data_IF_422930787907
#
_entry.id   IF_422930787907
#
_cell.length_a   1.000
_cell.length_b   1.000
_cell.length_c   1.000
_cell.angle_alpha   90.00
_cell.angle_beta   90.00
_cell.angle_gamma   90.00
#
_symmetry.space_group_name_H-M   'P 1'
#
loop_
_entity.id
_entity.type
_entity.pdbx_description
1 polymer ?
#
# COMPACT_ATOMS: atom_id res chain seq x y z
N UNK A 1 6.35 48.65 10.69
CA UNK A 1 5.58 49.02 11.66
C UNK A 1 5.04 48.46 12.73
N UNK A 2 4.46 49.55 13.54
CA UNK A 2 3.89 49.26 15.16
C UNK A 2 3.44 47.53 15.66
N UNK A 3 2.79 47.18 14.69
CA UNK A 3 1.76 46.22 14.88
C UNK A 3 2.73 44.93 14.18
N UNK A 4 4.00 44.86 13.79
CA UNK A 4 4.65 43.54 13.17
C UNK A 4 4.86 42.43 14.32
N UNK A 5 4.65 41.46 13.77
CA UNK A 5 5.57 40.29 14.28
C UNK A 5 6.27 39.56 13.84
N UNK A 6 7.43 39.59 15.00
CA UNK A 6 8.38 38.43 13.79
C UNK A 6 8.15 37.13 14.53
N UNK A 7 8.25 36.30 13.34
CA UNK A 7 8.15 34.91 13.47
C UNK A 7 9.62 33.81 13.46
N UNK A 8 10.53 33.98 14.46
CA UNK A 8 11.73 33.34 14.59
C UNK A 8 11.60 31.76 14.79
N UNK A 9 11.70 30.89 14.05
CA UNK A 9 12.19 29.49 13.45
C UNK A 9 13.47 29.03 13.36
N UNK A 10 14.20 28.22 14.08
CA UNK A 10 15.34 27.62 13.59
C UNK A 10 15.27 25.99 13.59
N UNK A 11 15.79 25.39 13.11
CA UNK A 11 15.75 23.71 13.08
C UNK A 11 16.03 23.13 14.73
N UNK A 12 15.10 22.73 15.21
CA UNK A 12 15.45 22.24 16.71
C UNK A 12 15.14 22.73 17.68
N UNK A 13 14.77 23.99 17.44
CA UNK A 13 13.76 25.24 18.40
C UNK A 13 12.38 25.14 18.03
N UNK A 14 12.12 25.73 19.36
CA UNK A 14 10.23 26.10 19.44
C UNK A 14 10.62 27.64 18.92
N UNK A 15 9.69 27.09 17.61
CA UNK A 15 9.13 28.57 17.08
C UNK A 15 8.41 29.58 17.98
N UNK A 16 9.06 31.05 17.72
CA UNK A 16 8.70 31.90 18.49
C UNK A 16 7.79 33.10 17.81
N UNK A 17 7.15 33.41 18.20
CA UNK A 17 6.47 34.76 17.63
C UNK A 17 6.88 35.52 18.88
N UNK A 18 7.46 37.14 18.30
CA UNK A 18 7.46 38.13 19.20
C UNK A 18 7.11 39.67 18.53
N UNK A 19 6.06 40.13 19.07
CA UNK A 19 5.93 41.64 18.87
C UNK A 19 6.80 42.69 18.72
N UNK A 20 6.96 43.14 17.66
CA UNK A 20 8.23 44.34 17.48
C UNK A 20 7.42 45.34 18.69
N UNK A 21 6.42 46.14 18.59
CA UNK A 21 6.18 47.08 19.65
C UNK A 21 7.25 48.25 19.32
N UNK A 22 7.40 48.62 18.29
CA UNK A 22 8.13 49.78 18.14
C UNK A 22 9.49 49.28 18.56
N UNK A 23 10.34 48.40 19.77
CA UNK A 23 11.21 48.25 19.59
C UNK A 23 12.61 48.52 18.41
N UNK A 24 13.86 49.16 19.06
CA UNK A 24 14.59 48.92 17.74
C UNK A 24 15.46 47.61 18.25
N UNK A 25 15.52 46.90 19.31
CA UNK A 25 16.39 46.05 19.58
C UNK A 25 15.83 44.13 20.16
N UNK A 26 15.43 43.71 19.91
CA UNK A 26 14.76 42.07 20.05
C UNK A 26 15.76 41.13 20.25
N UNK A 27 15.64 40.69 21.71
CA UNK A 27 16.74 39.65 22.17
C UNK A 27 15.46 38.75 22.19
N UNK A 28 15.81 37.60 21.61
CA UNK A 28 14.82 36.44 21.90
C UNK A 28 15.85 35.14 21.70
N UNK A 29 15.85 34.33 22.88
CA UNK A 29 16.50 32.89 23.59
C UNK A 29 14.96 31.94 23.07
N UNK A 30 15.26 31.22 21.71
CA UNK A 30 15.19 30.10 21.52
C UNK A 30 15.09 29.09 22.11
N UNK A 31 14.31 28.70 22.78
CA UNK A 31 13.76 27.12 23.12
C UNK A 31 14.36 25.86 22.62
N UNK A 32 15.02 25.04 22.87
CA UNK A 32 15.31 23.92 22.50
C UNK A 32 14.09 23.12 22.16
N UNK A 33 13.26 22.61 20.89
CA UNK A 33 12.15 21.69 20.94
C UNK A 33 12.32 20.24 21.53
N UNK A 34 12.47 20.14 22.46
CA UNK A 34 12.58 19.00 22.76
C UNK A 34 11.88 17.49 22.61
N UNK A 35 10.51 18.21 21.95
CA UNK A 35 9.75 17.13 21.62
C UNK A 35 10.37 16.38 20.06
N UNK A 36 11.21 17.26 19.23
CA UNK A 36 11.87 16.74 17.86
C UNK A 36 13.06 15.99 18.41
N UNK A 37 12.96 15.76 20.00
CA UNK A 37 14.15 14.86 19.89
C UNK A 37 14.05 13.46 20.69
N UNK A 38 12.52 13.58 21.32
CA UNK A 38 12.24 12.27 21.81
C UNK A 38 11.20 11.15 20.77
N UNK A 39 12.03 11.22 19.88
CA UNK A 39 11.43 10.19 18.85
C UNK A 39 11.85 8.92 19.25
N UNK A 40 10.49 8.33 19.75
CA UNK A 40 10.71 6.48 20.80
C UNK A 40 10.89 5.92 20.08
N UNK A 41 11.47 4.99 19.92
CA UNK A 41 11.59 3.76 18.85
C UNK A 41 11.08 2.42 19.25
N UNK A 42 10.43 1.59 18.92
CA UNK A 42 10.45 0.27 19.49
C UNK A 42 11.45 -0.48 19.72
N UNK A 43 11.85 -1.40 20.17
CA UNK A 43 12.61 -2.10 19.63
C UNK A 43 12.80 -3.42 20.76
N UNK A 44 12.71 -4.19 20.43
CA UNK A 44 12.50 -5.36 20.67
C UNK A 44 10.85 -5.34 21.48
N UNK A 45 11.08 -5.86 22.89
CA UNK A 45 9.97 -6.16 23.66
C UNK A 45 10.04 -4.48 24.66
N UNK A 46 10.57 -3.71 24.34
CA UNK A 46 10.61 -2.42 24.77
C UNK A 46 10.79 -1.33 24.31
N UNK A 47 10.80 0.14 24.75
CA UNK A 47 10.94 1.66 23.75
C UNK A 47 12.28 1.96 24.36
N UNK A 48 12.84 2.31 23.05
CA UNK A 48 14.11 3.13 23.81
C UNK A 48 14.25 4.68 22.82
N UNK A 49 14.88 5.50 23.29
CA UNK A 49 15.09 6.86 22.07
C UNK A 49 15.96 6.60 21.35
N UNK A 50 15.37 6.70 20.23
CA UNK A 50 16.29 6.76 18.55
C UNK A 50 17.94 7.22 19.02
N UNK A 51 17.88 8.20 19.73
CA UNK A 51 19.33 8.57 19.99
C UNK A 51 20.21 7.46 20.72
N UNK A 52 19.57 6.83 21.61
CA UNK A 52 20.09 5.91 22.70
C UNK A 52 20.33 4.43 21.43
N UNK A 53 19.95 4.13 20.33
CA UNK A 53 20.34 3.15 19.41
C UNK A 53 21.68 3.53 18.55
N UNK A 54 22.32 2.31 19.10
CA UNK A 54 23.79 2.59 18.32
C UNK A 54 23.20 1.50 17.07
N UNK A 55 22.92 0.87 16.54
CA UNK A 55 22.10 -0.91 15.75
C UNK A 55 22.01 0.56 14.50
N UNK A 56 21.99 -0.18 13.53
CA UNK A 56 21.55 0.35 11.78
C UNK A 56 19.93 0.43 11.91
N UNK A 57 19.04 1.44 12.12
CA UNK A 57 17.40 1.35 12.49
C UNK A 57 17.34 2.49 11.88
N UNK A 58 16.69 2.46 10.85
CA UNK A 58 15.77 3.54 9.95
C UNK A 58 14.29 3.72 10.80
N UNK A 59 13.70 4.72 10.63
CA UNK A 59 11.83 4.86 11.11
C UNK A 59 11.52 5.95 9.80
N UNK A 60 10.23 5.77 9.79
CA UNK A 60 9.19 6.55 9.36
C UNK A 60 8.28 6.47 9.77
N UNK A 61 7.96 8.10 10.15
CA UNK A 61 6.83 8.46 10.73
C UNK A 61 5.58 8.52 10.33
N UNK A 62 3.90 8.75 10.77
CA UNK A 62 2.79 8.57 9.87
C UNK A 62 2.51 9.59 9.65
N UNK A 63 3.19 11.15 9.19
CA UNK A 63 3.53 11.75 9.09
C UNK A 63 3.97 12.13 7.23
N UNK A 64 5.22 10.81 7.58
CA UNK A 64 5.51 10.47 5.97
C UNK A 64 5.23 10.01 5.20
N UNK A 65 4.42 8.88 6.15
CA UNK A 65 3.75 7.79 5.37
C UNK A 65 2.36 8.35 4.56
N UNK A 66 1.53 9.19 5.26
CA UNK A 66 0.66 9.97 4.84
C UNK A 66 0.88 10.82 3.45
N UNK A 67 2.23 11.47 3.15
CA UNK A 67 2.31 12.36 2.54
C UNK A 67 1.53 11.41 0.72
N UNK A 68 2.00 10.39 0.73
CA UNK A 68 1.26 9.64 -0.52
C UNK A 68 0.16 8.77 0.05
N UNK A 69 -0.84 9.05 -1.41
CA UNK A 69 -2.03 8.47 -0.98
C UNK A 69 -2.16 6.95 -1.30
N UNK A 70 -1.90 5.93 -0.37
CA UNK A 70 -1.70 4.75 -0.79
C UNK A 70 -2.61 3.50 -0.24
N UNK A 71 -3.15 2.38 -1.02
CA UNK A 71 -4.18 1.57 -0.18
C UNK A 71 -3.73 0.88 0.93
N UNK A 72 -2.35 0.21 0.63
CA UNK A 72 -1.72 -0.31 1.94
C UNK A 72 -0.14 0.25 2.40
N UNK A 73 0.39 -0.32 3.46
CA UNK A 73 1.51 0.31 4.22
C UNK A 73 2.40 0.20 3.11
N UNK A 74 2.50 -1.21 2.83
CA UNK A 74 3.77 -1.75 1.97
C UNK A 74 4.31 -0.32 0.75
N UNK A 75 2.67 0.03 0.08
CA UNK A 75 3.18 0.70 -0.51
C UNK A 75 3.79 2.09 -0.26
N UNK A 76 3.48 2.48 0.57
CA UNK A 76 3.88 4.07 1.38
C UNK A 76 5.31 3.51 1.90
N UNK A 77 5.54 2.91 1.94
CA UNK A 77 7.26 2.59 2.71
C UNK A 77 8.03 2.69 1.30
N UNK A 78 7.15 2.65 0.13
CA UNK A 78 8.10 2.22 -1.41
C UNK A 78 9.12 4.10 -1.38
N UNK A 79 10.65 3.53 -1.35
CA UNK A 79 11.03 4.66 -1.28
C UNK A 79 11.99 5.94 -0.46
N UNK A 80 11.01 4.87 1.01
CA UNK A 80 11.00 6.11 2.24
C UNK A 80 12.38 5.55 3.35
N UNK A 81 12.59 4.65 3.26
CA UNK A 81 13.53 3.98 3.88
C UNK A 81 14.72 3.74 3.17
N UNK A 82 16.13 3.94 3.43
CA UNK A 82 17.34 3.37 2.98
C UNK A 82 17.81 1.93 3.20
N UNK A 83 18.16 1.31 2.06
CA UNK A 83 18.25 -0.38 2.91
C UNK A 83 17.02 -1.05 2.79
N UNK A 84 15.87 -0.82 2.02
CA UNK A 84 15.06 -1.38 1.83
C UNK A 84 14.56 -1.57 0.76
N UNK A 85 14.64 -2.76 -0.09
CA UNK A 85 14.24 -2.70 -1.78
C UNK A 85 13.06 -3.03 -2.08
N UNK A 86 12.07 -2.68 -2.31
CA UNK A 86 10.86 -2.68 -2.88
C UNK A 86 10.03 -3.14 -4.40
N UNK A 87 9.97 -4.47 -4.00
CA UNK A 87 9.03 -5.17 -5.81
C UNK A 87 7.78 -5.04 -5.74
N UNK A 88 7.16 -4.39 -6.64
CA UNK A 88 5.37 -4.65 -6.67
C UNK A 88 5.58 -5.56 -8.44
N UNK A 89 4.58 -6.53 -7.92
CA UNK A 89 4.28 -7.07 -8.88
C UNK A 89 2.87 -7.35 -10.05
N UNK A 90 2.21 -5.98 -9.55
CA UNK A 90 0.99 -6.23 -10.00
C UNK A 90 0.52 -4.54 -9.61
N UNK A 91 -0.42 -3.63 -9.88
CA UNK A 91 -0.96 -3.06 -9.11
C UNK A 91 -2.68 -2.81 -9.84
N UNK A 92 -2.81 -3.92 -9.52
CA UNK A 92 -4.51 -4.31 -9.34
C UNK A 92 -4.83 -4.31 -7.70
N UNK A 93 -6.27 -3.48 -7.70
CA UNK A 93 -7.08 -3.41 -6.77
C UNK A 93 -7.06 -4.82 -5.84
N UNK A 94 -6.24 -4.44 -4.06
CA UNK A 94 -6.42 -5.67 -3.62
C UNK A 94 -5.03 -6.84 -3.59
N UNK A 95 -3.91 -6.95 -5.07
CA UNK A 95 -3.54 -7.64 -4.99
C UNK A 95 -2.39 -6.63 -5.83
N UNK A 96 -2.10 -5.22 -5.01
CA UNK A 96 -1.26 -4.35 -5.26
C UNK A 96 -0.03 -4.00 -4.24
N UNK A 97 0.12 -5.17 -2.88
CA UNK A 97 1.01 -5.14 -2.33
C UNK A 97 2.56 -5.31 -2.26
N UNK A 98 3.51 -4.88 -2.13
CA UNK A 98 5.13 -4.89 -2.42
C UNK A 98 6.12 -5.66 -1.49
N UNK A 99 6.09 -6.64 -2.48
CA UNK A 99 7.39 -7.20 -1.63
C UNK A 99 8.48 -6.61 -1.47
N UNK A 100 9.03 -6.72 0.56
CA UNK A 100 10.06 -5.83 0.61
C UNK A 100 11.42 -6.86 0.96
N UNK A 101 12.06 -6.03 0.56
CA UNK A 101 13.87 -7.06 1.35
C UNK A 101 14.47 -5.35 2.27
N UNK A 102 15.25 -6.37 2.85
CA UNK A 102 15.87 -5.58 3.82
C UNK A 102 17.41 -6.15 3.51
N UNK A 103 18.13 -5.17 2.73
CA UNK A 103 19.51 -5.55 2.24
C UNK A 103 19.33 -6.81 1.52
N UNK A 104 18.63 -6.90 0.67
CA UNK A 104 18.58 -7.73 -0.80
C UNK A 104 18.42 -9.06 0.05
N UNK A 105 17.97 -10.27 -1.41
CA UNK A 105 18.37 -11.63 -1.27
C UNK A 105 19.35 -12.37 -0.19
N UNK A 106 19.10 -13.18 1.03
CA UNK A 106 19.57 -13.71 1.60
C UNK A 106 19.75 -15.07 1.91
N UNK A 107 18.41 -15.25 0.78
CA UNK A 107 18.80 -17.55 0.32
C UNK A 107 18.37 -17.29 -0.81
N UNK A 108 19.00 -18.76 -1.36
CA UNK A 108 18.99 -19.09 -2.60
C UNK A 108 17.21 -19.52 -2.79
N UNK A 109 16.76 -20.25 -1.76
CA UNK A 109 15.46 -20.80 -2.04
C UNK A 109 14.20 -20.22 -1.48
N UNK A 110 14.25 -19.29 -1.53
CA UNK A 110 12.62 -18.49 -1.19
C UNK A 110 12.90 -18.16 0.49
N UNK A 111 12.04 -16.95 0.87
CA UNK A 111 12.01 -17.07 1.81
C UNK A 111 12.66 -16.16 2.50
N UNK A 112 12.95 -14.92 1.83
CA UNK A 112 13.71 -13.69 2.11
C UNK A 112 13.16 -12.61 2.68
N UNK A 113 11.72 -12.47 2.57
CA UNK A 113 11.14 -11.34 3.77
C UNK A 113 11.45 -11.60 4.68
N UNK A 114 11.37 -9.64 5.06
CA UNK A 114 11.39 -9.50 6.73
C UNK A 114 10.68 -10.05 8.03
N UNK A 115 11.02 -10.07 8.79
CA UNK A 115 9.98 -10.62 10.20
C UNK A 115 9.02 -9.06 10.07
N UNK A 116 7.69 -9.07 9.67
CA UNK A 116 6.93 -8.41 10.00
C UNK A 116 6.04 -8.38 11.41
N UNK A 117 6.43 -7.50 12.07
CA UNK A 117 5.11 -7.63 13.71
C UNK A 117 4.44 -6.26 13.51
N UNK A 118 3.57 -6.32 13.73
CA UNK A 118 2.36 -5.41 14.09
C UNK A 118 2.23 -4.91 15.32
N UNK A 119 2.31 -4.23 16.21
CA UNK A 119 2.10 -4.40 17.76
C UNK A 119 2.73 -4.98 18.53
N UNK A 120 4.09 -5.99 18.03
CA UNK A 120 4.52 -7.04 18.66
C UNK A 120 3.74 -8.66 18.05
N UNK A 121 3.37 -8.77 17.26
CA UNK A 121 2.68 -10.01 16.78
C UNK A 121 2.97 -9.72 15.13
N UNK A 122 3.05 -10.66 14.64
CA UNK A 122 3.32 -11.38 13.09
C UNK A 122 2.40 -11.30 12.68
N UNK A 123 2.70 -10.17 11.69
CA UNK A 123 1.15 -10.20 10.49
C UNK A 123 2.06 -9.63 9.53
N UNK A 124 0.71 -9.72 8.48
CA UNK A 124 0.92 -8.87 7.33
C UNK A 124 0.50 -7.32 7.22
N UNK A 125 1.56 -6.60 6.59
CA UNK A 125 1.08 -5.23 6.34
C UNK A 125 0.32 -4.87 5.33
N UNK A 126 -0.14 -5.56 4.49
CA UNK A 126 -1.49 -5.79 3.61
C UNK A 126 -2.86 -5.45 4.09
N UNK A 127 -2.82 -5.78 5.27
CA UNK A 127 -4.02 -5.92 6.00
C UNK A 127 -4.10 -4.42 7.15
N UNK A 128 -3.62 -3.35 6.69
CA UNK A 128 -3.28 -2.28 7.56
C UNK A 128 -3.63 -1.34 7.21
N UNK A 129 -4.54 -0.18 7.59
CA UNK A 129 -4.34 1.30 6.67
C UNK A 129 -3.50 1.74 7.32
N UNK A 130 -3.03 2.71 6.46
CA UNK A 130 -1.72 3.91 6.57
C UNK A 130 -2.53 4.70 7.87
N UNK A 131 -3.22 4.76 7.71
CA UNK A 131 -4.02 6.27 8.65
C UNK A 131 -4.03 5.93 10.27
N UNK A 132 -4.20 4.21 10.29
CA UNK A 132 -3.59 3.67 11.59
C UNK A 132 -2.18 3.22 11.97
N UNK A 133 -1.27 3.66 11.23
CA UNK A 133 0.10 3.53 11.73
C UNK A 133 0.60 4.86 12.35
N UNK A 134 1.24 4.74 13.67
CA UNK A 134 2.25 5.47 14.00
C UNK A 134 3.34 5.81 13.27
N UNK A 135 4.37 4.75 13.12
CA UNK A 135 5.56 4.81 12.92
C UNK A 135 5.57 3.24 12.46
N UNK A 136 6.68 3.37 11.33
CA UNK A 136 7.28 1.98 10.54
C UNK A 136 8.98 2.06 10.94
N UNK A 137 9.51 0.79 11.42
CA UNK A 137 10.82 0.87 12.24
C UNK A 137 11.37 -0.40 11.27
N UNK A 138 12.28 0.18 10.73
CA UNK A 138 13.57 -1.39 10.04
C UNK A 138 14.24 -1.37 11.18
N UNK A 139 14.52 -2.34 11.58
CA UNK A 139 15.69 -2.84 12.29
C UNK A 139 16.61 -3.71 11.12
N UNK A 140 17.83 -3.63 10.76
CA UNK A 140 18.87 -4.14 10.08
C UNK A 140 20.07 -4.64 10.08
N UNK A 141 20.59 -4.86 11.22
CA UNK A 141 21.44 -5.35 11.99
C UNK A 141 21.23 -6.59 12.98
N UNK A 142 22.18 -7.62 13.12
CA UNK A 142 22.06 -8.80 13.50
C UNK A 142 21.72 -8.88 15.03
N UNK A 143 22.54 -7.71 15.89
CA UNK A 143 22.02 -7.52 16.95
C UNK A 143 21.01 -6.66 17.59
N UNK A 144 20.50 -5.82 16.81
CA UNK A 144 18.41 -5.79 16.79
C UNK A 144 18.06 -6.52 16.63
N UNK A 145 17.99 -7.28 15.70
CA UNK A 145 17.25 -8.34 15.39
C UNK A 145 17.48 -9.55 15.86
N UNK A 146 18.29 -9.83 16.96
CA UNK A 146 18.71 -11.17 17.94
C UNK A 146 17.56 -11.32 18.60
N UNK A 147 16.90 -10.34 19.47
CA UNK A 147 15.97 -10.60 20.21
C UNK A 147 14.61 -11.76 19.64
N UNK A 148 14.84 -11.18 18.13
CA UNK A 148 13.65 -11.99 17.50
C UNK A 148 13.80 -13.52 16.55
N UNK A 149 15.04 -13.82 17.08
CA UNK A 149 15.49 -15.38 16.67
C UNK A 149 15.45 -15.47 15.28
N UNK A 150 15.75 -16.63 14.69
CA UNK A 150 16.35 -17.64 13.47
C UNK A 150 15.28 -16.43 12.60
N UNK A 151 13.91 -16.15 12.89
CA UNK A 151 12.62 -15.68 11.55
C UNK A 151 13.26 -13.89 11.26
N UNK A 152 14.26 -13.60 12.16
CA UNK A 152 14.87 -12.14 12.25
C UNK A 152 16.06 -12.10 10.90
N UNK A 153 16.52 -13.28 10.47
CA UNK A 153 17.65 -13.14 9.51
C UNK A 153 17.69 -12.14 8.50
N UNK A 154 16.49 -12.16 8.09
CA UNK A 154 16.77 -11.44 6.70
C UNK A 154 16.06 -9.76 7.32
N UNK A 155 15.93 -9.25 8.29
CA UNK A 155 15.87 -8.08 8.90
C UNK A 155 14.04 -8.35 9.79
N UNK A 156 14.02 -7.16 10.68
CA UNK A 156 12.66 -6.87 10.90
C UNK A 156 11.83 -5.73 10.93
N UNK A 157 10.66 -5.70 10.18
CA UNK A 157 9.63 -4.82 10.28
C UNK A 157 8.82 -3.97 11.15
N UNK A 158 9.08 -3.22 11.97
CA UNK A 158 8.02 -2.71 13.25
C UNK A 158 6.98 -2.25 13.22
N UNK A 159 6.02 -2.53 12.92
CA UNK A 159 4.83 -1.48 12.44
C UNK A 159 4.08 -1.03 13.77
N UNK A 160 4.08 0.50 14.66
CA UNK A 160 3.43 0.67 15.50
C UNK A 160 1.84 1.34 15.14
N UNK A 161 0.81 0.92 15.60
CA UNK A 161 -0.23 1.50 15.25
C UNK A 161 -0.39 2.49 16.17
N UNK A 162 -1.38 3.89 16.25
CA UNK A 162 -1.44 5.11 16.76
C UNK A 162 -2.26 4.69 18.15
N UNK A 163 -1.90 5.42 19.37
CA UNK A 163 -2.70 5.25 20.70
C UNK A 163 -3.47 6.59 20.76
N UNK A 164 -4.04 6.43 22.24
CA UNK A 164 -4.53 7.26 22.73
C UNK A 164 -3.28 8.35 23.70
N UNK A 165 -3.50 9.26 23.51
CA UNK A 165 -2.92 10.63 24.35
C UNK A 165 -3.28 10.98 25.67
N UNK A 166 -2.74 11.68 26.53
CA UNK A 166 -3.70 12.32 27.56
C UNK A 166 -3.62 13.39 27.13
N UNK A 167 -5.03 13.57 27.55
CA UNK A 167 -5.61 15.03 27.15
C UNK A 167 -7.21 15.26 26.53
N UNK A 168 -7.25 16.15 25.91
CA UNK A 168 -8.94 16.23 25.76
C UNK A 168 -9.46 15.50 24.00
N UNK A 169 -10.11 14.57 24.37
CA UNK A 169 -10.90 14.18 23.35
C UNK A 169 -10.31 14.76 21.73
N UNK A 170 -10.05 14.08 20.79
CA UNK A 170 -9.70 14.76 19.45
C UNK A 170 -10.43 13.96 18.83
N UNK A 171 -11.22 14.78 17.54
CA UNK A 171 -11.94 13.92 16.42
C UNK A 171 -10.91 14.24 14.95
N UNK A 172 -11.14 13.26 14.11
CA UNK A 172 -9.91 13.68 12.61
C UNK A 172 -10.58 12.73 12.35
N UNK A 173 -11.18 13.75 11.10
CA UNK A 173 -11.96 12.90 10.07
C UNK A 173 -10.71 13.69 8.61
N UNK A 174 -10.44 12.83 7.59
CA UNK A 174 -9.52 12.72 6.72
C UNK A 174 -10.55 11.98 5.60
N UNK A 175 -10.41 12.80 4.16
CA UNK A 175 -11.14 12.02 2.99
C UNK A 175 -10.46 12.56 2.56
N UNK A 176 -10.10 11.67 1.20
CA UNK A 176 -8.96 11.54 -0.13
C UNK A 176 -9.53 10.82 -1.35
N UNK A 177 -9.45 11.65 -2.50
CA UNK A 177 -9.90 11.38 -3.66
C UNK A 177 -8.38 11.24 -4.74
N UNK A 178 -8.83 10.54 -5.12
CA UNK A 178 -7.33 9.94 -6.49
C UNK A 178 -7.60 9.56 -7.43
N UNK A 179 -7.07 10.25 -8.89
CA UNK A 179 -7.61 10.18 -9.77
C UNK A 179 -6.15 9.14 -10.37
N UNK A 180 -5.92 7.95 -11.02
CA UNK A 180 -4.89 7.35 -11.33
C UNK A 180 -5.10 7.28 -13.09
N UNK A 181 -4.22 7.36 -13.65
CA UNK A 181 -4.24 6.97 -15.19
C UNK A 181 -2.55 6.38 -15.53
N UNK A 182 -2.13 5.51 -16.63
CA UNK A 182 -1.47 5.00 -17.02
C UNK A 182 -0.47 6.13 -17.84
N UNK A 183 1.08 6.43 -16.88
CA UNK A 183 2.05 7.18 -17.20
C UNK A 183 2.29 6.94 -18.61
N UNK A 184 2.76 5.68 -18.88
CA UNK A 184 3.01 4.91 -20.17
C UNK A 184 2.60 3.85 -20.74
N UNK A 185 2.05 3.39 -21.36
CA UNK A 185 1.76 1.90 -22.29
C UNK A 185 2.86 1.73 -22.94
N UNK A 186 2.51 0.57 -23.10
CA UNK A 186 3.48 -0.09 -24.64
C UNK A 186 2.95 -0.18 -25.46
N UNK A 187 3.95 0.31 -26.68
CA UNK A 187 3.62 0.72 -27.84
C UNK A 187 3.23 -0.40 -28.87
N UNK A 188 1.82 -1.22 -29.18
CA UNK A 188 1.88 -2.42 -30.09
C UNK A 188 1.90 -1.98 -31.66
N UNK A 189 2.07 -2.87 -32.23
CA UNK A 189 2.27 -2.80 -33.72
C UNK A 189 0.74 -2.54 -34.28
N UNK A 190 0.42 -1.84 -35.48
CA UNK A 190 -1.05 -1.82 -35.75
C UNK A 190 -1.29 -2.83 -36.64
N UNK A 191 -2.32 -3.22 -36.70
CA UNK A 191 -2.72 -4.09 -37.72
C UNK A 191 -2.48 -4.71 -39.35
N UNK A 192 -1.50 -3.71 -40.09
CA UNK A 192 -1.59 -3.89 -41.63
C UNK A 192 -0.04 -3.96 -41.11
N UNK A 193 0.85 -3.29 -40.24
CA UNK A 193 2.05 -3.38 -39.97
C UNK A 193 2.35 -5.08 -39.48
N UNK A 194 1.41 -5.76 -38.81
CA UNK A 194 1.14 -6.83 -38.33
C UNK A 194 1.43 -7.94 -39.33
N UNK A 195 0.29 -7.83 -39.93
CA UNK A 195 0.15 -8.73 -41.30
C UNK A 195 1.03 -9.00 -42.10
N UNK A 196 1.44 -7.89 -42.58
CA UNK A 196 2.72 -8.03 -43.76
C UNK A 196 4.01 -8.35 -42.38
N UNK A 197 4.18 -8.18 -41.63
CA UNK A 197 5.51 -8.70 -40.86
C UNK A 197 5.22 -10.05 -40.45
N UNK A 198 4.08 -10.16 -40.06
CA UNK A 198 4.06 -12.03 -40.18
C UNK A 198 3.74 -12.77 -41.66
N UNK A 199 3.76 -12.20 -42.76
CA UNK A 199 4.10 -12.51 -44.19
C UNK A 199 5.48 -12.72 -44.28
N UNK A 200 6.29 -10.91 -44.10
CA UNK A 200 7.21 -11.57 -44.25
C UNK A 200 8.16 -12.82 -43.54
N UNK A 201 7.89 -12.78 -42.07
CA UNK A 201 8.59 -13.59 -41.24
C UNK A 201 8.28 -15.22 -41.96
N UNK A 202 7.08 -15.61 -42.33
CA UNK A 202 6.82 -17.19 -43.50
C UNK A 202 7.36 -16.79 -44.49
N UNK A 203 7.91 -15.78 -45.13
CA UNK A 203 8.81 -16.07 -46.49
C UNK A 203 9.84 -16.13 -45.96
N UNK A 204 10.54 -15.40 -45.08
CA UNK A 204 11.90 -15.97 -44.39
C UNK A 204 11.97 -17.66 -44.19
N UNK A 205 10.79 -18.18 -43.60
CA UNK A 205 10.59 -19.84 -43.37
C UNK A 205 10.58 -20.67 -44.84
N UNK A 206 10.58 -20.23 -45.83
CA UNK A 206 10.28 -20.47 -47.12
C UNK A 206 8.63 -21.03 -47.19
N UNK A 207 7.80 -20.49 -46.15
CA UNK A 207 6.24 -20.80 -46.08
C UNK A 207 5.69 -20.04 -47.06
N UNK A 208 4.33 -20.19 -48.05
CA UNK A 208 3.57 -19.42 -48.42
C UNK A 208 2.83 -17.87 -47.07
N UNK A 209 2.84 -16.87 -47.74
CA UNK A 209 2.02 -15.86 -47.39
C UNK A 209 0.53 -16.16 -46.83
N UNK A 210 0.41 -15.55 -46.29
CA UNK A 210 -0.43 -15.98 -45.04
C UNK A 210 -1.71 -15.28 -45.32
N UNK A 211 -1.49 -13.20 -45.08
CA UNK A 211 -2.09 -12.52 -45.57
C UNK A 211 -2.53 -12.15 -46.87
N UNK A 212 -3.41 -11.97 -47.67
CA UNK A 212 -3.23 -11.89 -48.98
C UNK A 212 -3.27 -10.01 -49.19
N UNK A 213 -2.77 -9.35 -50.12
CA UNK A 213 -3.00 -7.75 -50.53
C UNK A 213 -4.45 -7.54 -49.95
N UNK A 214 -5.64 -8.28 -50.42
CA UNK A 214 -6.68 -7.50 -50.25
C UNK A 214 -7.26 -7.24 -49.17
N UNK A 215 -7.10 -8.28 -48.03
CA UNK A 215 -6.91 -8.60 -46.19
C UNK A 215 -6.19 -7.09 -45.86
N UNK A 216 -5.40 -7.09 -46.13
CA UNK A 216 -3.90 -5.83 -45.64
C UNK A 216 -4.94 -4.81 -46.10
N UNK A 217 -5.22 -4.71 -47.42
CA UNK A 217 -5.66 -3.50 -47.39
C UNK A 217 -7.02 -2.82 -46.92
N UNK A 218 -8.24 -3.89 -46.45
CA UNK A 218 -9.13 -4.17 -45.88
C UNK A 218 -8.70 -3.88 -44.36
N UNK A 219 -7.75 -4.20 -43.55
CA UNK A 219 -7.29 -3.36 -42.63
C UNK A 219 -6.58 -2.62 -42.24
N UNK A 220 -6.15 -1.81 -44.15
CA UNK A 220 -5.43 -0.49 -43.98
C UNK A 220 -7.32 0.42 -43.92
N UNK A 221 -7.62 0.09 -44.51
CA UNK A 221 -8.70 0.89 -45.07
C UNK A 221 -9.89 0.85 -43.60
N UNK A 222 -10.03 -0.34 -42.57
CA UNK A 222 -10.39 -0.01 -40.82
C UNK A 222 -11.96 -0.29 -41.50
N UNK A 223 -12.95 -1.13 -42.05
CA UNK A 223 -14.15 -1.41 -42.45
C UNK A 223 -14.16 -2.60 -41.18
N UNK A 224 -14.76 -2.52 -40.31
CA UNK A 224 -15.66 -3.42 -39.32
C UNK A 224 -16.49 -4.49 -40.47
N UNK A 225 -17.20 -4.16 -41.31
CA UNK A 225 -17.98 -5.02 -41.93
C UNK A 225 -17.34 -6.02 -42.72
N UNK A 226 -16.59 -5.64 -42.83
CA UNK A 226 -14.97 -6.96 -43.62
C UNK A 226 -14.96 -7.62 -42.78
N UNK A 227 -15.00 -7.64 -41.98
CA UNK A 227 -14.21 -8.65 -40.16
C UNK A 227 -12.14 -8.21 -40.43
N UNK A 228 -11.88 -7.06 -40.68
CA UNK A 228 -10.73 -6.79 -40.40
C UNK A 228 -10.78 -5.30 -39.90
N UNK A 229 -9.98 -4.95 -39.22
CA UNK A 229 -10.07 -3.38 -38.51
C UNK A 229 -8.74 -3.47 -37.79
N UNK A 230 -8.29 -2.50 -37.88
CA UNK A 230 -6.80 -1.56 -36.99
C UNK A 230 -7.05 -1.41 -35.87
N UNK A 231 -7.50 -2.39 -34.90
CA UNK A 231 -8.04 -2.08 -33.74
C UNK A 231 -6.70 -1.70 -32.58
N UNK A 232 -6.67 -0.76 -31.98
CA UNK A 232 -6.23 -0.60 -30.34
C UNK A 232 -6.95 -0.94 -29.41
N UNK A 233 -6.59 -2.41 -28.85
CA UNK A 233 -6.95 -3.28 -27.99
C UNK A 233 -6.60 -2.97 -26.43
N UNK A 234 -5.66 -1.49 -26.79
CA UNK A 234 -5.50 -1.01 -25.19
C UNK A 234 -6.51 0.08 -24.96
N UNK A 235 -7.14 0.36 -25.96
CA UNK A 235 -8.38 1.61 -25.55
C UNK A 235 -9.51 1.26 -25.04
N UNK A 236 -10.08 0.21 -24.93
CA UNK A 236 -11.22 -0.29 -24.56
C UNK A 236 -10.78 -0.67 -22.80
N UNK A 237 -9.91 -1.34 -22.39
CA UNK A 237 -9.50 -2.33 -21.30
C UNK A 237 -8.20 -0.94 -20.15
N UNK A 238 -8.09 -0.02 -20.67
CA UNK A 238 -7.07 0.98 -19.76
C UNK A 238 -8.29 2.04 -19.69
N UNK A 239 -8.49 2.59 -18.49
CA UNK A 239 -8.68 3.62 -18.15
C UNK A 239 -8.61 4.20 -17.14
N UNK A 240 -8.61 5.70 -17.09
CA UNK A 240 -8.26 6.60 -16.00
C UNK A 240 -9.16 6.01 -14.97
N UNK A 241 -8.82 6.10 -13.75
CA UNK A 241 -9.39 5.44 -12.38
C UNK A 241 -9.34 6.30 -10.68
N UNK A 242 -10.45 5.55 -10.40
CA UNK A 242 -10.73 6.86 -8.94
C UNK A 242 -10.22 5.51 -7.72
N UNK A 243 -10.40 6.34 -7.12
CA UNK A 243 -10.04 5.98 -5.80
C UNK A 243 -10.44 6.95 -4.52
N UNK A 244 -11.34 6.32 -3.84
CA UNK A 244 -11.82 7.67 -2.63
C UNK A 244 -11.71 6.66 -1.27
N UNK A 245 -11.24 7.61 -0.30
CA UNK A 245 -10.43 6.81 1.04
C UNK A 245 -11.40 7.70 2.15
N UNK A 246 -11.98 7.49 2.70
CA UNK A 246 -12.96 8.07 4.04
C UNK A 246 -12.06 7.52 5.42
N UNK A 247 -11.82 8.13 5.99
CA UNK A 247 -11.12 7.84 7.47
C UNK A 247 -11.26 8.42 8.51
N UNK A 248 -11.92 8.05 9.94
CA UNK A 248 -12.05 8.72 10.72
C UNK A 248 -11.84 8.31 12.13
N UNK A 249 -11.11 9.08 13.29
CA UNK A 249 -10.30 8.45 14.07
C UNK A 249 -10.96 9.91 15.34
N UNK A 250 -10.54 8.68 16.39
CA UNK A 250 -11.24 9.42 17.41
C UNK A 250 -10.02 9.15 18.91
N UNK A 251 -9.81 9.84 19.21
CA UNK A 251 -7.80 9.70 20.55
C UNK A 251 -8.41 10.73 21.55
N UNK A 252 -8.22 9.86 22.65
CA UNK A 252 -7.81 10.75 24.38
C UNK A 252 -7.36 9.98 25.12
N UNK A 253 -7.55 10.80 26.00
CA UNK A 253 -7.69 9.37 27.64
C UNK A 253 -7.56 10.58 28.66
N UNK A 254 -6.90 10.25 29.74
CA UNK A 254 -5.91 10.74 31.22
C UNK A 254 -5.42 10.03 31.79
N UNK A 255 -4.69 10.10 32.90
CA UNK A 255 -3.65 9.51 33.32
C UNK A 255 -4.18 8.10 33.70
N UNK A 256 -5.04 7.57 33.73
CA UNK A 256 -5.41 6.32 33.88
C UNK A 256 -5.74 5.19 32.30
N UNK A 257 -6.59 5.76 31.48
CA UNK A 257 -6.80 5.57 30.47
C UNK A 257 -6.53 6.59 29.35
N UNK A 258 -5.86 5.57 28.24
CA UNK A 258 -6.04 6.15 27.11
C UNK A 258 -6.31 5.39 25.99
N UNK A 259 -7.66 5.90 25.01
CA UNK A 259 -7.78 4.90 23.59
C UNK A 259 -7.53 5.84 22.33
N UNK A 260 -7.96 4.93 21.55
CA UNK A 260 -7.50 5.29 20.18
C UNK A 260 -8.71 4.42 19.28
N UNK A 261 -9.42 5.06 18.50
CA UNK A 261 -10.61 4.20 17.80
C UNK A 261 -11.06 5.08 16.58
N UNK A 262 -10.56 3.84 15.36
CA UNK A 262 -10.63 4.50 14.26
C UNK A 262 -12.03 3.51 12.83
N UNK A 263 -11.72 4.28 11.76
CA UNK A 263 -12.99 3.26 11.13
C UNK A 263 -12.81 4.02 9.84
N UNK A 264 -12.75 3.46 8.65
CA UNK A 264 -12.46 3.59 7.17
C UNK A 264 -12.93 3.14 6.51
N UNK A 265 -13.09 3.48 4.57
CA UNK A 265 -14.09 2.95 4.30
C UNK A 265 -13.04 3.45 2.74
N UNK A 266 -12.70 2.50 1.76
CA UNK A 266 -12.13 2.92 0.34
C UNK A 266 -12.90 1.83 -0.63
N UNK A 267 -12.56 2.99 -1.45
CA UNK A 267 -13.40 2.21 -2.98
C UNK A 267 -12.34 2.87 -4.20
N UNK A 268 -11.65 1.51 -4.24
CA UNK A 268 -10.66 1.50 -5.33
C UNK A 268 -10.78 0.84 -7.05
N UNK A 269 -11.03 1.72 -7.62
CA UNK A 269 -11.05 1.00 -9.40
C UNK A 269 -9.77 0.42 -9.49
N UNK A 270 -9.72 -0.44 -10.25
CA UNK A 270 -8.76 -1.06 -10.84
C UNK A 270 -8.54 0.25 -12.44
N UNK A 271 -6.95 0.07 -12.95
CA UNK A 271 -6.76 0.68 -13.99
C UNK A 271 -7.25 -0.03 -15.05
N UNK A 272 -7.43 -1.26 -15.38
CA UNK A 272 -7.63 -2.63 -15.97
C UNK A 272 -9.29 -2.32 -15.76
N UNK A 273 -10.12 -2.61 -16.65
CA UNK A 273 -11.62 -3.11 -16.69
C UNK A 273 -12.09 -4.07 -15.55
N UNK A 274 -13.05 -4.01 -15.05
CA UNK A 274 -13.53 -5.01 -14.33
C UNK A 274 -12.78 -5.35 -12.86
N UNK A 275 -11.71 -4.75 -12.78
CA UNK A 275 -11.05 -5.06 -11.29
C UNK A 275 -11.40 -4.09 -10.08
N UNK A 276 -12.26 -4.27 -9.19
CA UNK A 276 -12.18 -3.54 -8.00
C UNK A 276 -11.97 -4.04 -7.10
N UNK A 277 -12.04 -2.79 -5.70
CA UNK A 277 -11.58 -3.28 -4.26
C UNK A 277 -12.63 -2.31 -3.99
N UNK A 278 -13.40 -2.66 -2.31
CA UNK A 278 -13.85 -2.03 -1.50
C UNK A 278 -13.46 -2.65 -0.07
N UNK A 279 -13.09 -2.09 0.66
CA UNK A 279 -12.68 -2.37 1.48
C UNK A 279 -13.24 -1.19 2.98
N UNK A 280 -13.11 -2.33 3.93
CA UNK A 280 -13.65 -1.32 5.36
C UNK A 280 -13.13 -1.95 6.62
N UNK A 281 -12.39 -1.05 7.07
CA UNK A 281 -11.92 -1.07 8.39
C UNK A 281 -12.33 -0.59 9.55
N UNK A 282 -11.63 -1.23 11.49
CA UNK A 282 -11.75 -0.52 12.17
C UNK A 282 -10.76 -1.18 13.51
N UNK A 283 -10.40 -0.03 13.69
CA UNK A 283 -9.56 0.00 15.04
C UNK A 283 -9.59 0.06 16.13
N UNK A 284 -9.47 -0.13 17.49
CA UNK A 284 -9.53 0.37 18.82
C UNK A 284 -8.11 -0.21 19.40
N UNK A 285 -7.50 0.71 19.80
CA UNK A 285 -6.41 0.57 20.75
C UNK A 285 -6.98 1.48 22.19
N UNK A 286 -6.54 0.55 23.02
CA UNK A 286 -7.43 0.98 24.76
C UNK A 286 -5.86 0.79 25.32
N UNK A 287 -5.51 1.52 26.25
CA UNK A 287 -4.47 1.57 27.45
C UNK A 287 -4.74 1.83 28.83
N UNK A 288 -5.25 0.76 29.94
CA UNK A 288 -5.55 1.39 31.37
C UNK A 288 -4.58 0.83 32.31
N UNK A 289 -4.20 2.14 32.66
CA UNK A 289 -3.37 1.42 34.07
C UNK A 289 -4.51 1.44 35.05
N UNK A 290 -4.80 -0.40 35.37
CA UNK A 290 -6.40 -0.96 36.33
C UNK A 290 -5.73 -0.39 37.73
N UNK A 291 -4.62 -0.30 37.81
CA UNK A 291 -4.36 -0.37 39.19
C UNK A 291 -2.57 0.72 39.04
N UNK A 292 -2.32 0.71 40.38
CA UNK A 292 -1.15 1.47 40.83
C UNK A 292 0.01 0.81 40.35
N UNK A 293 -0.04 -0.44 39.97
CA UNK A 293 1.29 -1.72 39.64
C UNK A 293 0.50 -2.21 38.53
N UNK A 294 -0.72 -2.67 38.30
CA UNK A 294 -1.40 -3.06 37.06
C UNK A 294 -1.90 -2.59 35.63
N UNK A 295 -0.85 -2.76 34.58
CA UNK A 295 -1.45 -2.43 33.12
C UNK A 295 -1.97 -3.45 31.77
N UNK A 296 -2.97 -2.69 31.41
CA UNK A 296 -3.67 -3.62 30.28
C UNK A 296 -3.93 -2.86 29.51
N UNK A 297 -3.39 -3.42 28.05
CA UNK A 297 -3.25 -3.00 26.62
C UNK A 297 -4.36 -3.73 26.00
N UNK A 298 -5.24 -3.36 25.43
CA UNK A 298 -6.81 -4.20 24.02
C UNK A 298 -6.00 -3.29 23.02
N UNK A 299 -5.83 -4.50 22.02
CA UNK A 299 -5.73 -4.08 20.67
C UNK A 299 -6.82 -4.89 19.82
N UNK A 300 -7.42 -4.51 19.27
CA UNK A 300 -8.61 -5.00 18.56
C UNK A 300 -8.75 -3.91 17.07
N UNK A 301 -8.45 -5.10 15.97
CA UNK A 301 -8.64 -4.46 14.76
C UNK A 301 -9.55 -5.48 13.97
N UNK A 302 -10.68 -5.01 12.38
CA UNK A 302 -10.77 -6.04 11.77
C UNK A 302 -11.33 -5.01 10.31
N UNK A 303 -10.81 -5.85 9.59
CA UNK A 303 -11.04 -5.33 8.07
C UNK A 303 -11.42 -6.57 6.87
N UNK A 304 -12.53 -5.78 6.39
CA UNK A 304 -13.52 -6.53 5.42
C UNK A 304 -12.67 -6.05 3.86
N UNK A 305 -12.60 -6.87 3.55
CA UNK A 305 -12.11 -6.71 1.53
C UNK A 305 -13.17 -7.63 0.45
N UNK A 306 -13.81 -6.43 0.28
CA UNK A 306 -14.69 -7.12 -1.24
C UNK A 306 -14.02 -7.06 -2.52
N UNK A 307 -12.92 -7.97 -2.81
CA UNK A 307 -12.41 -7.96 -4.26
C UNK A 307 -12.95 -8.15 -5.57
N UNK A 308 -12.99 -7.59 -6.40
CA UNK A 308 -14.12 -7.70 -8.02
C UNK A 308 -13.04 -8.16 -8.74
N UNK A 309 -12.91 -9.17 -9.97
CA UNK A 309 -11.99 -9.43 -10.35
C UNK A 309 -13.05 -9.64 -11.89
N UNK A 310 -13.04 -9.55 -12.95
CA UNK A 310 -13.27 -10.10 -14.19
C UNK A 310 -13.60 -11.67 -14.55
N UNK A 311 -15.03 -12.57 -14.14
CA UNK A 311 -14.85 -13.78 -14.38
C UNK A 311 -14.02 -14.48 -15.80
N UNK A 312 -13.85 -15.33 -16.01
CA UNK A 312 -12.95 -16.13 -16.79
C UNK A 312 -13.29 -17.25 -16.87
N UNK A 313 -13.12 -17.73 -18.26
CA UNK A 313 -13.23 -18.97 -18.67
C UNK A 313 -11.90 -19.80 -17.84
N UNK A 314 -13.05 -20.97 -17.88
CA UNK A 314 -12.77 -22.25 -16.88
C UNK A 314 -10.86 -22.85 -17.12
N UNK A 315 -10.16 -22.00 -17.27
CA UNK A 315 -9.03 -22.02 -17.06
C UNK A 315 -8.14 -21.92 -16.11
N UNK A 316 -7.64 -22.40 -15.17
CA UNK A 316 -7.05 -21.78 -14.08
C UNK A 316 -6.50 -20.61 -13.94
N UNK A 317 -6.73 -19.63 -12.79
CA UNK A 317 -5.97 -18.65 -12.51
C UNK A 317 -6.15 -16.96 -13.59
N UNK A 318 -7.12 -16.40 -13.19
CA UNK A 318 -7.87 -15.04 -13.68
C UNK A 318 -7.26 -14.46 -12.93
N UNK A 319 -5.85 -14.34 -13.12
CA UNK A 319 -5.45 -12.81 -12.28
C UNK A 319 -5.40 -11.90 -13.51
N UNK A 320 -5.40 -10.62 -12.56
CA UNK A 320 -4.87 -9.09 -13.76
C UNK A 320 -3.67 -10.02 -14.92
N UNK A 321 -2.76 -10.97 -14.80
CA UNK A 321 -2.08 -11.33 -15.86
C UNK A 321 -2.81 -12.08 -17.17
N UNK A 322 -3.90 -12.49 -16.83
CA UNK A 322 -4.92 -12.93 -17.87
C UNK A 322 -5.07 -12.34 -18.93
N UNK A 323 -5.74 -11.05 -18.39
CA UNK A 323 -6.57 -10.06 -19.31
C UNK A 323 -4.97 -9.11 -19.78
N UNK A 324 -3.70 -9.10 -19.15
CA UNK A 324 -2.87 -8.87 -19.93
C UNK A 324 -2.01 -9.76 -21.05
N UNK A 325 -2.27 -11.20 -20.71
CA UNK A 325 -1.77 -11.81 -21.34
C UNK A 325 -2.52 -11.84 -22.49
N UNK A 326 -3.72 -12.20 -22.43
CA UNK A 326 -4.91 -12.28 -23.87
C UNK A 326 -4.43 -10.79 -24.53
N UNK A 327 -4.35 -9.73 -23.88
CA UNK A 327 -4.08 -8.52 -24.42
C UNK A 327 -2.44 -8.26 -25.20
N UNK A 328 -1.63 -8.92 -24.84
CA UNK A 328 -0.23 -9.31 -25.75
C UNK A 328 -0.64 -10.22 -27.05
N UNK A 329 -1.46 -11.12 -26.75
CA UNK A 329 -1.75 -11.93 -28.10
C UNK A 329 -2.87 -11.45 -28.70
N UNK A 330 -3.26 -10.82 -28.76
CA UNK A 330 -4.85 -10.37 -29.08
C UNK A 330 -4.14 -9.77 -30.78
N UNK A 331 -4.67 -9.84 -31.64
CA UNK A 331 -4.14 -9.62 -33.12
C UNK A 331 -4.96 -8.56 -33.68
N UNK A 332 -4.07 -7.45 -33.44
CA UNK A 332 -4.38 -5.54 -34.01
C UNK A 332 -5.38 -5.79 -35.51
N UNK A 333 -5.68 -6.80 -36.37
CA UNK A 333 -6.61 -6.74 -37.26
C UNK A 333 -8.00 -7.56 -37.29
N UNK A 334 -8.01 -8.29 -35.67
CA UNK A 334 -9.52 -8.35 -35.53
C UNK A 334 -10.39 -6.77 -34.99
N UNK A 335 -11.40 -6.64 -35.69
CA UNK A 335 -12.59 -6.11 -34.47
C UNK A 335 -12.71 -6.06 -33.46
N UNK A 336 -12.90 -5.09 -32.62
CA UNK A 336 -13.37 -5.30 -30.84
C UNK A 336 -15.02 -5.91 -31.36
N UNK A 337 -15.38 -5.71 -32.39
CA UNK A 337 -17.29 -6.31 -32.45
C UNK A 337 -17.73 -6.58 -33.97
N UNK A 338 -18.15 -7.80 -34.17
CA UNK A 338 -18.82 -8.14 -35.37
C UNK A 338 -20.21 -8.30 -35.07
N UNK A 339 -20.97 -7.58 -35.79
CA UNK A 339 -22.40 -7.69 -36.20
C UNK A 339 -23.16 -7.85 -35.00
N UNK A 340 -22.47 -6.76 -34.04
CA UNK A 340 -23.24 -6.23 -32.47
C UNK A 340 -22.82 -7.56 -31.33
N UNK A 341 -21.39 -8.09 -32.00
CA UNK A 341 -21.30 -9.50 -30.57
C UNK A 341 -19.94 -9.06 -30.50
N UNK A 342 -19.03 -9.33 -29.74
CA UNK A 342 -17.50 -9.28 -29.62
C UNK A 342 -16.82 -10.16 -30.23
N UNK A 343 -16.38 -9.79 -31.60
CA UNK A 343 -15.64 -10.52 -32.03
C UNK A 343 -14.60 -11.72 -31.70
N UNK A 344 -14.88 -12.70 -32.22
CA UNK A 344 -13.78 -13.78 -31.43
C UNK A 344 -12.25 -13.28 -31.97
N UNK A 345 -11.37 -13.84 -30.96
CA UNK A 345 -9.99 -13.58 -31.58
C UNK A 345 -9.54 -14.39 -32.00
N UNK A 346 -8.54 -13.94 -33.02
CA UNK A 346 -8.18 -14.77 -34.29
C UNK A 346 -7.29 -16.04 -33.74
N UNK A 347 -7.23 -17.50 -33.95
CA UNK A 347 -6.42 -18.70 -33.81
C UNK A 347 -7.18 -18.81 -32.54
N UNK A 348 -8.49 -18.52 -31.91
CA UNK A 348 -8.82 -19.08 -30.54
C UNK A 348 -8.43 -18.12 -29.16
N UNK A 349 -7.61 -17.37 -29.59
CA UNK A 349 -7.07 -16.01 -28.86
C UNK A 349 -8.66 -15.43 -28.45
N UNK A 350 -8.60 -15.34 -27.00
CA UNK A 350 -10.21 -14.69 -26.04
C UNK A 350 -9.65 -12.90 -27.04
N UNK A 351 -10.95 -12.69 -27.06
CA UNK A 351 -11.35 -10.87 -27.18
C UNK A 351 -10.68 -9.80 -25.37
N UNK A 352 -9.55 -9.51 -26.13
CA UNK A 352 -9.06 -8.48 -24.32
C UNK A 352 -10.81 -8.07 -23.81
N UNK A 353 -11.45 -7.07 -24.32
CA UNK A 353 -12.48 -6.26 -24.01
C UNK A 353 -13.69 -7.53 -23.41
N UNK A 354 -13.62 -7.88 -23.83
CA UNK A 354 -14.41 -9.77 -23.16
C UNK A 354 -13.92 -10.25 -22.30
N UNK A 355 -13.07 -10.68 -22.03
CA UNK A 355 -11.90 -10.97 -21.10
C UNK A 355 -11.78 -10.00 -20.28
N UNK A 356 -12.05 -8.98 -20.26
CA UNK A 356 -12.08 -7.67 -19.12
C UNK A 356 -13.61 -7.32 -18.77
N UNK A 357 -14.67 -7.18 -19.32
CA UNK A 357 -15.61 -6.98 -18.98
C UNK A 357 -16.95 -7.32 -19.40
N UNK A 358 -17.30 -8.57 -20.19
CA UNK A 358 -17.82 -9.41 -20.23
C UNK A 358 -18.07 -10.59 -19.78
N UNK A 359 -16.87 -11.53 -19.72
CA UNK A 359 -16.93 -12.65 -19.19
C UNK A 359 -17.50 -12.88 -17.39
N UNK A 360 -18.62 -11.98 -17.11
CA UNK A 360 -19.10 -12.18 -15.93
C UNK A 360 -18.10 -11.59 -14.61
N UNK A 361 -17.91 -12.14 -13.42
CA UNK A 361 -17.20 -11.56 -12.74
C UNK A 361 -17.10 -12.50 -11.51
N UNK A 362 -15.63 -12.48 -10.78
CA UNK A 362 -15.53 -13.32 -9.18
C UNK A 362 -15.29 -11.89 -8.26
N UNK A 363 -16.18 -12.65 -7.46
CA UNK A 363 -15.97 -11.67 -6.13
C UNK A 363 -15.30 -12.86 -4.70
N UNK A 364 -14.79 -12.04 -4.88
CA UNK A 364 -13.68 -12.57 -2.99
C UNK A 364 -13.88 -11.36 -2.17
N UNK A 365 -14.54 -12.26 -1.03
CA UNK A 365 -14.59 -11.62 0.48
C UNK A 365 -13.60 -12.12 1.25
N UNK A 366 -12.80 -11.40 1.65
CA UNK A 366 -11.68 -11.58 2.88
C UNK A 366 -11.64 -10.68 4.38
N UNK A 367 -12.57 -11.42 5.05
CA UNK A 367 -12.53 -10.69 6.81
C UNK A 367 -11.31 -11.12 7.50
N UNK A 368 -10.76 -10.69 8.74
CA UNK A 368 -9.96 -10.40 9.16
C UNK A 368 -10.16 -9.88 10.87
N UNK A 369 -10.06 -10.44 11.90
CA UNK A 369 -10.19 -10.00 13.36
C UNK A 369 -8.70 -10.26 13.84
N UNK A 370 -8.36 -9.37 13.84
CA UNK A 370 -6.75 -9.23 15.22
C UNK A 370 -6.77 -9.00 15.94
N UNK A 371 -6.77 -9.75 17.35
CA UNK A 371 -6.51 -9.27 18.36
C UNK A 371 -5.45 -9.58 19.32
N UNK A 372 -4.92 -8.33 20.12
CA UNK A 372 -3.95 -8.60 21.27
C UNK A 372 -4.27 -7.95 22.33
N UNK A 373 -3.51 -8.50 23.69
CA UNK A 373 -4.17 -8.22 24.97
C UNK A 373 -2.33 -8.15 25.97
N UNK A 374 -1.97 -7.38 26.63
CA UNK A 374 -0.90 -7.31 26.92
C UNK A 374 -1.55 -7.22 28.39
N UNK A 375 -1.04 -7.11 29.41
CA UNK A 375 -0.83 -7.16 31.18
C UNK A 375 0.39 -7.01 31.36
N UNK A 376 0.71 -6.05 32.43
CA UNK A 376 2.08 -5.85 33.22
C UNK A 376 1.57 -5.40 34.81
N UNK A 377 2.57 -6.51 34.69
CA UNK A 377 2.83 -6.18 36.50
C UNK A 377 3.68 -5.54 37.08
N UNK A 378 4.05 -4.24 37.63
CA UNK A 378 5.08 -3.81 38.16
C UNK A 378 5.29 -4.42 39.71
N UNK A 379 6.30 -4.86 40.19
CA UNK A 379 6.59 -4.86 41.66
C UNK A 379 6.42 -3.80 42.56
N UNK A 380 5.82 -3.91 43.43
CA UNK A 380 6.33 -2.30 43.95
C UNK A 380 7.27 -2.63 45.08
N UNK A 381 7.78 -3.67 45.52
CA UNK A 381 8.64 -4.12 46.79
C UNK A 381 9.99 -4.25 46.17
N UNK A 382 10.16 -4.44 44.48
CA UNK A 382 11.26 -4.40 43.45
C UNK A 382 11.36 -2.79 42.19
N UNK A 383 11.75 -2.06 42.27
CA UNK A 383 11.62 -1.13 41.88
C UNK A 383 12.82 -1.39 40.62
N UNK A 384 11.76 -1.27 39.60
CA UNK A 384 12.68 -1.69 38.24
C UNK A 384 12.19 -3.03 37.58
N UNK A 385 11.57 -4.07 38.47
CA UNK A 385 10.87 -5.22 38.31
C UNK A 385 9.84 -5.20 37.61
N UNK A 386 9.41 -5.70 36.22
CA UNK A 386 8.20 -6.04 35.78
C UNK A 386 8.17 -7.31 35.26
N UNK A 387 6.56 -7.90 35.27
CA UNK A 387 6.50 -8.91 34.76
C UNK A 387 5.24 -9.01 33.80
N UNK A 388 5.17 -9.72 32.20
CA UNK A 388 3.96 -9.37 31.48
C UNK A 388 3.81 -10.82 30.90
N UNK A 389 2.33 -10.49 30.75
CA UNK A 389 1.85 -11.51 29.52
C UNK A 389 1.35 -10.93 28.27
N UNK A 390 1.77 -11.31 27.52
CA UNK A 390 1.53 -11.09 26.03
C UNK A 390 0.47 -12.10 25.31
N UNK A 391 -0.56 -12.05 24.67
CA UNK A 391 -1.24 -12.87 24.01
C UNK A 391 -2.32 -12.23 22.34
N UNK A 392 -1.73 -13.11 21.46
CA UNK A 392 -1.94 -12.20 20.44
C UNK A 392 -3.16 -13.57 19.60
N UNK A 393 -4.59 -12.96 19.38
CA UNK A 393 -5.14 -14.16 18.43
C UNK A 393 -6.06 -13.49 17.47
N UNK A 394 -5.63 -14.13 16.45
CA UNK A 394 -6.10 -13.47 14.88
C UNK A 394 -6.82 -14.83 14.03
N UNK A 395 -8.38 -14.09 13.90
CA UNK A 395 -9.44 -14.98 12.79
C UNK A 395 -9.16 -14.03 11.41
#
# INVERSE_FOLDING_TARGET
PRSATLVLSYIGMITQEVKVNSRSMINVTLQEDINSLDEVVVVGYGTQKKIHLTGSISSVSSKELLKSTTSNVSQALVGKLPGLISQQATGAPGADDVSLLVRGHSTYNGGDGPLILVDGVERSMAYINPNEVESVTILKDAASCAVYGMKAAAGVILVTTKRGTEGKTTINYKGSLTLSHATTLPKFMNGTHYMQWYNYARRMDGEKVYFTDEEIAMTTNGDPTDGFENTDWQEPIYRTTLMHQHNLSISGGNEKTRYFLSGGFMKQNGFIKGFELERGNFRSNIDTQVTKDISVSLNVAGKINDYYQPGGDSYENQTTNNVVGVLLYAAPFVPLEYEGMPASGYRGASNPDYAAGHSGYSKTRTMRLETSAKIEYSFPFLKGLKAGMFVGWDW
#
